data_IF_248357319947
#
_entry.id   IF_248357319947
#
_cell.length_a   1.000
_cell.length_b   1.000
_cell.length_c   1.000
_cell.angle_alpha   90.00
_cell.angle_beta   90.00
_cell.angle_gamma   90.00
#
_symmetry.space_group_name_H-M   'P 1'
#
loop_
_entity.id
_entity.type
_entity.pdbx_description
1 polymer ?
#
# COMPACT_ATOMS: atom_id res chain seq x y z
N UNK A 1 -1.07 12.73 12.96
CA UNK A 1 -1.13 12.70 11.59
C UNK A 1 -1.68 13.20 10.70
N UNK A 2 -1.78 14.13 9.57
CA UNK A 2 -2.72 14.77 8.52
C UNK A 2 -2.84 13.68 7.33
N UNK A 3 -2.41 12.94 7.30
CA UNK A 3 -2.32 12.12 6.30
C UNK A 3 -3.35 10.98 6.36
N UNK A 4 -4.42 10.83 5.63
CA UNK A 4 -5.30 9.83 5.54
C UNK A 4 -4.65 8.77 4.33
N UNK A 5 -4.76 7.35 4.61
CA UNK A 5 -4.05 6.29 3.74
C UNK A 5 -5.56 5.22 3.19
N UNK A 6 -5.51 4.70 1.68
CA UNK A 6 -6.38 3.88 1.75
C UNK A 6 -5.36 2.95 0.90
N UNK A 7 -6.27 1.85 0.74
CA UNK A 7 -5.38 0.77 0.14
C UNK A 7 -6.00 -0.40 -0.77
N UNK A 8 -6.31 0.04 -2.08
CA UNK A 8 -6.49 -1.22 -3.15
C UNK A 8 -5.77 -2.66 -3.25
N UNK A 9 -6.67 -3.69 -3.38
CA UNK A 9 -5.69 -4.49 -3.47
C UNK A 9 -6.18 -5.39 -5.10
N UNK A 10 -5.96 -5.56 -6.24
CA UNK A 10 -6.28 -6.14 -7.21
C UNK A 10 -5.73 -7.45 -7.65
N UNK A 11 -6.23 -9.00 -7.23
CA UNK A 11 -5.50 -9.92 -7.48
C UNK A 11 -5.98 -10.41 -9.12
N UNK A 12 -5.26 -10.56 -9.95
CA UNK A 12 -5.77 -11.20 -11.04
C UNK A 12 -5.13 -13.01 -10.50
N UNK A 13 -6.53 -13.89 -11.39
CA UNK A 13 -5.79 -15.45 -11.52
C UNK A 13 -5.54 -16.10 -12.94
N UNK A 14 -4.17 -16.29 -13.12
CA UNK A 14 -4.41 -16.51 -14.84
C UNK A 14 -4.79 -17.93 -14.91
N UNK A 15 -5.12 -18.33 -16.38
CA UNK A 15 -6.08 -20.04 -16.29
C UNK A 15 -5.31 -21.21 -16.16
N UNK A 16 -3.96 -21.07 -15.91
CA UNK A 16 -2.63 -21.49 -15.50
C UNK A 16 -2.81 -21.67 -13.61
N UNK A 17 -2.95 -21.10 -12.93
CA UNK A 17 -3.07 -20.40 -11.52
C UNK A 17 -2.10 -19.19 -11.44
N UNK A 18 -1.51 -19.13 -12.53
CA UNK A 18 -0.42 -18.07 -12.05
C UNK A 18 -1.45 -16.83 -11.03
N UNK A 19 -0.89 -15.90 -10.23
CA UNK A 19 -1.28 -14.64 -9.27
C UNK A 19 -0.21 -13.47 -9.57
N UNK A 20 -1.25 -12.51 -10.19
CA UNK A 20 -0.83 -11.55 -10.42
C UNK A 20 -1.88 -10.47 -9.75
N UNK A 21 -0.81 -9.26 -8.18
CA UNK A 21 -1.78 -9.17 -7.62
C UNK A 21 -0.75 -7.50 -7.66
N UNK A 22 -1.82 -6.11 -7.89
CA UNK A 22 -1.60 -4.79 -8.01
C UNK A 22 -2.06 -4.67 -6.51
N UNK A 23 -0.66 -3.79 -5.86
CA UNK A 23 -1.32 -3.02 -4.74
C UNK A 23 -0.84 -1.65 -5.22
N UNK A 24 -2.45 -1.06 -4.42
CA UNK A 24 -2.05 0.60 -4.78
C UNK A 24 -2.23 1.21 -3.28
N UNK A 25 -1.42 1.96 -2.80
CA UNK A 25 -1.60 3.03 -1.68
C UNK A 25 -1.95 4.16 -2.04
N UNK A 26 -3.13 5.00 -1.50
CA UNK A 26 -3.61 6.43 -1.77
C UNK A 26 -3.55 6.83 -0.40
N UNK A 27 -2.18 8.33 -0.87
CA UNK A 27 -2.17 9.14 0.15
C UNK A 27 -2.62 9.76 0.02
N UNK A 28 -3.22 10.79 0.85
CA UNK A 28 -4.02 12.02 1.07
C UNK A 28 -3.96 13.11 1.89
N UNK A 29 -3.50 14.38 2.08
CA UNK A 29 -3.89 15.38 3.29
C UNK A 29 -4.57 16.37 2.30
N UNK A 30 -5.68 16.08 3.64
CA UNK A 30 -7.15 16.66 3.69
C UNK A 30 -6.79 18.21 4.02
N UNK A 31 -6.13 18.54 5.07
CA UNK A 31 -6.20 19.51 5.21
C UNK A 31 -4.98 20.69 5.04
N UNK A 32 -5.60 22.18 5.17
CA UNK A 32 -4.87 23.27 4.84
C UNK A 32 -2.95 23.89 5.46
N UNK A 33 -2.75 23.63 4.74
CA UNK A 33 -1.32 23.81 5.10
C UNK A 33 -0.96 24.89 6.68
N UNK A 34 -0.60 24.53 7.39
CA UNK A 34 -0.04 25.05 8.71
C UNK A 34 0.00 26.54 8.49
N UNK A 35 0.17 27.66 9.45
CA UNK A 35 0.04 29.11 9.45
C UNK A 35 1.77 28.55 10.51
N UNK A 36 3.02 29.10 9.34
CA UNK A 36 4.34 28.64 9.48
C UNK A 36 4.91 29.67 10.25
N UNK A 37 4.40 31.23 11.13
CA UNK A 37 4.87 32.02 11.60
C UNK A 37 5.68 31.81 12.69
N UNK A 38 6.79 31.41 13.12
CA UNK A 38 7.37 31.09 14.02
C UNK A 38 7.47 32.40 14.96
N UNK A 39 7.49 33.31 14.62
CA UNK A 39 7.80 34.23 15.19
C UNK A 39 6.38 34.83 16.22
N UNK A 40 5.39 34.49 15.71
CA UNK A 40 3.73 34.01 16.18
C UNK A 40 3.78 33.29 17.16
N UNK A 41 4.72 32.60 17.31
CA UNK A 41 4.39 30.88 18.13
C UNK A 41 3.77 30.01 17.53
N UNK A 42 3.45 30.29 16.09
CA UNK A 42 2.87 29.03 15.39
C UNK A 42 3.73 28.12 14.85
N UNK A 43 3.22 27.11 14.82
CA UNK A 43 3.87 25.24 14.19
C UNK A 43 3.72 25.21 12.99
N UNK A 44 4.98 24.79 12.02
CA UNK A 44 4.53 24.30 10.88
C UNK A 44 4.63 22.62 10.99
N UNK A 45 2.98 22.37 11.58
CA UNK A 45 2.70 20.93 11.59
C UNK A 45 2.03 20.24 10.63
N UNK A 46 1.53 21.26 9.29
CA UNK A 46 1.33 20.83 7.96
C UNK A 46 2.36 21.17 6.72
N UNK A 47 3.21 20.61 6.96
CA UNK A 47 4.14 21.04 5.36
C UNK A 47 4.09 20.16 4.37
N UNK A 48 5.48 19.81 3.99
CA UNK A 48 5.71 18.61 3.41
C UNK A 48 5.45 17.62 3.65
N UNK A 49 5.27 16.54 3.36
CA UNK A 49 4.86 15.04 3.73
C UNK A 49 5.64 14.35 2.83
N UNK A 50 6.75 13.53 3.01
CA UNK A 50 7.72 11.98 2.63
C UNK A 50 7.67 11.23 3.23
N UNK A 51 7.87 9.81 2.10
CA UNK A 51 7.17 8.57 3.08
C UNK A 51 8.23 7.94 2.79
N UNK A 52 8.83 6.81 3.58
CA UNK A 52 9.78 5.78 3.06
C UNK A 52 8.92 4.51 3.51
N UNK A 53 8.50 3.64 2.17
CA UNK A 53 7.69 2.83 1.90
C UNK A 53 8.02 1.34 1.70
N UNK A 54 7.31 0.46 2.50
CA UNK A 54 8.25 -0.54 2.42
C UNK A 54 6.80 -1.63 2.40
N UNK A 55 6.68 -2.96 0.98
CA UNK A 55 5.48 -3.45 0.88
C UNK A 55 6.03 -4.96 1.46
N UNK A 56 5.65 -5.56 2.43
CA UNK A 56 6.09 -6.83 2.54
C UNK A 56 5.14 -7.93 1.72
N UNK A 57 5.65 -8.84 1.39
CA UNK A 57 5.17 -9.83 0.56
C UNK A 57 5.62 -11.11 0.65
N UNK A 58 4.52 -12.35 0.33
CA UNK A 58 4.84 -13.83 0.51
C UNK A 58 6.59 -14.01 -0.10
N UNK A 59 7.26 -14.64 0.23
CA UNK A 59 8.75 -14.55 0.01
C UNK A 59 9.03 -15.44 -0.79
N UNK A 60 9.70 -15.13 -2.33
CA UNK A 60 9.50 -15.42 -3.73
C UNK A 60 8.51 -14.48 -4.40
N UNK A 61 8.08 -13.88 -4.06
CA UNK A 61 7.22 -12.66 -5.08
C UNK A 61 8.28 -12.03 -6.01
N UNK A 62 7.71 -11.46 -7.00
CA UNK A 62 8.99 -11.34 -8.30
C UNK A 62 7.81 -9.97 -8.61
N UNK A 63 8.95 -9.29 -8.39
CA UNK A 63 8.15 -7.19 -8.95
C UNK A 63 8.08 -7.35 -9.84
N UNK A 64 7.14 -6.80 -10.96
CA UNK A 64 6.66 -6.86 -12.51
C UNK A 64 7.07 -5.21 -12.40
N UNK A 65 6.25 -4.16 -11.28
CA UNK A 65 6.25 -2.98 -12.03
C UNK A 65 6.49 -2.15 -10.27
N UNK A 66 6.80 -1.28 -10.01
CA UNK A 66 6.32 -0.13 -9.33
C UNK A 66 6.62 1.45 -9.61
N UNK A 67 5.32 2.64 -9.66
CA UNK A 67 4.92 3.46 -9.87
C UNK A 67 4.83 4.65 -9.13
N UNK A 68 4.86 5.49 -8.88
CA UNK A 68 4.72 7.38 -7.58
C UNK A 68 5.73 7.06 -7.28
N UNK A 69 6.87 5.92 -7.35
CA UNK A 69 7.94 6.39 -6.18
C UNK A 69 9.09 7.46 -7.00
N UNK A 70 9.70 7.93 -6.19
CA UNK A 70 11.20 8.73 -6.88
C UNK A 70 12.06 8.05 -6.96
N UNK A 71 12.29 7.33 -6.08
CA UNK A 71 13.50 6.19 -6.32
C UNK A 71 13.43 5.00 -7.19
N UNK A 72 14.03 3.90 -7.19
CA UNK A 72 14.14 2.32 -7.97
C UNK A 72 13.36 1.94 -6.89
N UNK A 73 13.02 0.89 -7.28
CA UNK A 73 12.31 0.20 -6.05
C UNK A 73 13.22 -1.18 -5.75
N UNK A 74 13.74 -0.91 -4.41
CA UNK A 74 14.27 -2.08 -4.01
C UNK A 74 13.90 -3.05 -3.44
N UNK A 75 14.35 -4.40 -4.18
CA UNK A 75 13.54 -5.88 -3.96
C UNK A 75 14.80 -6.66 -2.94
N UNK A 76 14.32 -6.80 -2.19
CA UNK A 76 15.61 -7.61 -0.66
C UNK A 76 14.06 -8.67 -0.07
N UNK A 77 14.88 -9.59 0.41
CA UNK A 77 14.18 -10.59 1.46
C UNK A 77 14.59 -9.70 3.18
N UNK A 78 13.45 -10.18 3.72
CA UNK A 78 13.83 -9.37 5.42
C UNK A 78 12.21 -10.15 6.07
N UNK A 79 12.36 -10.63 7.23
CA UNK A 79 11.23 -11.32 8.42
C UNK A 79 10.39 -12.36 7.41
N UNK A 80 11.18 -13.14 6.59
CA UNK A 80 11.14 -14.47 5.88
C UNK A 80 9.74 -13.92 4.56
N UNK A 81 10.05 -12.40 4.46
CA UNK A 81 9.10 -12.04 3.43
C UNK A 81 9.76 -11.21 2.33
N UNK A 82 9.22 -11.45 0.84
CA UNK A 82 10.02 -9.91 0.02
C UNK A 82 9.61 -8.87 0.04
N UNK A 83 10.47 -8.05 0.44
CA UNK A 83 10.08 -6.39 0.35
C UNK A 83 10.56 -6.01 -0.52
N UNK A 84 9.40 -5.10 -1.10
CA UNK A 84 9.68 -3.97 -2.21
C UNK A 84 9.51 -2.08 -1.20
N UNK A 85 10.88 -2.23 -1.48
CA UNK A 85 11.14 -0.63 -1.13
C UNK A 85 11.16 0.82 -1.69
N UNK A 86 10.97 1.50 -1.28
CA UNK A 86 10.66 2.75 -1.88
C UNK A 86 10.38 4.45 -1.31
N UNK A 87 10.58 5.42 -2.11
CA UNK A 87 10.44 6.69 -1.58
C UNK A 87 10.05 7.43 -2.15
N UNK A 88 9.29 8.00 -1.44
CA UNK A 88 8.85 9.74 -2.11
C UNK A 88 9.21 10.91 -1.47
N UNK A 89 8.88 12.07 -2.52
CA UNK A 89 8.67 13.40 -1.15
C UNK A 89 10.15 14.66 -1.72
N UNK A 90 11.36 14.04 -1.91
CA UNK A 90 12.18 15.09 -2.47
C UNK A 90 11.53 16.06 -3.35
N UNK A 91 11.39 14.99 -4.97
CA UNK A 91 11.07 15.97 -5.82
C UNK A 91 9.33 16.45 -5.88
N UNK A 92 8.73 15.17 -5.67
CA UNK A 92 7.44 15.10 -5.52
C UNK A 92 6.45 14.56 -4.14
N UNK A 93 6.62 15.89 -3.22
CA UNK A 93 6.52 15.59 -2.09
C UNK A 93 4.96 15.62 -1.86
N UNK A 94 3.55 14.97 -0.80
CA UNK A 94 2.81 15.29 -0.89
C UNK A 94 2.54 16.69 0.05
N UNK A 95 2.12 17.22 -0.70
CA UNK A 95 1.85 18.78 -0.25
C UNK A 95 0.22 18.73 0.98
N UNK A 96 -0.06 19.94 1.91
CA UNK A 96 -1.52 20.21 1.81
C UNK A 96 -2.32 20.23 1.10
N UNK A 97 -3.78 19.50 1.19
CA UNK A 97 -4.82 19.49 0.60
C UNK A 97 -4.20 18.90 -0.68
N UNK A 98 -3.37 17.55 -0.80
CA UNK A 98 -2.80 17.31 -2.13
C UNK A 98 -3.01 15.43 -2.04
N UNK A 99 -2.80 14.89 -3.14
CA UNK A 99 -2.92 13.59 -3.18
C UNK A 99 -1.25 12.87 -3.61
N UNK A 100 -0.83 11.84 -3.50
CA UNK A 100 0.58 10.83 -3.53
C UNK A 100 -0.67 9.87 -3.97
N UNK A 101 -0.48 8.91 -5.50
CA UNK A 101 -0.57 7.32 -5.35
C UNK A 101 1.08 6.48 -5.38
N UNK A 102 0.95 5.47 -5.08
CA UNK A 102 1.61 4.24 -5.50
C UNK A 102 1.50 2.34 -5.60
N UNK A 103 1.62 2.35 -6.87
CA UNK A 103 1.09 1.00 -7.18
C UNK A 103 2.51 0.07 -7.23
N UNK A 104 2.18 -1.28 -6.43
CA UNK A 104 2.96 -1.90 -6.94
C UNK A 104 2.54 -3.16 -7.60
N UNK A 105 2.58 -3.75 -8.63
CA UNK A 105 2.10 -5.01 -9.41
C UNK A 105 3.62 -6.20 -9.47
N UNK A 106 2.87 -7.18 -8.96
CA UNK A 106 4.41 -8.63 -8.43
C UNK A 106 3.23 -10.13 -8.59
N UNK A 107 3.79 -10.68 -8.96
CA UNK A 107 3.40 -12.22 -9.42
C UNK A 107 3.77 -13.01 -7.93
N UNK A 108 3.08 -13.62 -7.39
CA UNK A 108 3.04 -14.65 -6.23
C UNK A 108 3.88 -15.77 -6.43
N UNK A 109 4.70 -16.39 -5.57
CA UNK A 109 5.79 -17.53 -5.58
C UNK A 109 4.78 -18.79 -6.17
N UNK A 110 3.18 -18.68 -5.86
CA UNK A 110 2.90 -19.86 -5.88
C UNK A 110 1.38 -19.61 -7.00
N UNK A 111 0.72 -20.97 -7.14
CA UNK A 111 -0.38 -20.63 -8.11
C UNK A 111 -1.81 -21.52 -6.90
N UNK A 112 -2.37 -20.80 -7.79
CA UNK A 112 -4.20 -20.96 -7.06
C UNK A 112 -4.48 -22.25 -7.93
N UNK A 113 -4.83 -23.14 -6.83
CA UNK A 113 -5.62 -24.62 -7.71
C UNK A 113 -6.66 -24.53 -8.22
N UNK A 114 -7.17 -24.99 -9.01
CA UNK A 114 -8.58 -24.87 -9.48
C UNK A 114 -9.65 -25.52 -8.32
N UNK A 115 -10.46 -24.82 -7.89
CA UNK A 115 -11.72 -25.04 -6.88
C UNK A 115 -11.28 -24.93 -5.61
N UNK A 116 -9.93 -24.52 -5.46
CA UNK A 116 -9.26 -23.66 -3.70
C UNK A 116 -9.86 -22.31 -3.66
N UNK A 117 -10.59 -21.95 -2.79
CA UNK A 117 -10.46 -20.63 -2.35
C UNK A 117 -9.02 -19.76 -2.15
N UNK A 118 -8.97 -18.38 -2.78
CA UNK A 118 -7.71 -17.89 -2.29
C UNK A 118 -7.78 -16.77 -0.68
N UNK A 119 -6.71 -17.50 -0.40
CA UNK A 119 -6.76 -16.71 0.85
C UNK A 119 -5.54 -15.67 1.58
N UNK A 120 -6.07 -14.95 1.93
CA UNK A 120 -5.14 -13.61 2.13
C UNK A 120 -5.28 -13.11 3.61
N UNK A 121 -3.87 -13.16 4.23
CA UNK A 121 -3.76 -13.00 5.56
C UNK A 121 -3.23 -11.05 5.01
N UNK A 122 -3.97 -9.57 5.88
CA UNK A 122 -3.47 -8.78 6.25
C UNK A 122 -3.01 -8.45 7.47
N UNK A 123 -1.92 -7.91 7.12
CA UNK A 123 -1.55 -7.53 9.17
C UNK A 123 -1.32 -6.15 9.31
N UNK A 124 -2.03 -5.88 10.59
CA UNK A 124 -2.29 -4.71 10.66
C UNK A 124 -0.90 -3.85 11.63
N UNK A 125 -0.19 -3.07 10.93
CA UNK A 125 1.18 -2.21 11.30
C UNK A 125 0.62 -1.28 12.80
N UNK A 126 0.99 -1.92 14.00
CA UNK A 126 0.39 -1.47 15.10
C UNK A 126 0.91 0.18 15.03
N UNK A 127 0.22 1.45 15.84
CA UNK A 127 0.47 2.85 15.96
C UNK A 127 -0.13 3.41 14.99
N UNK A 128 -0.12 2.76 13.73
CA UNK A 128 -0.61 3.68 12.76
C UNK A 128 -2.54 3.54 12.61
N UNK A 129 -2.64 4.51 11.51
CA UNK A 129 -4.85 4.79 11.57
C UNK A 129 -5.10 3.46 10.70
N UNK A 130 -6.50 3.32 11.13
CA UNK A 130 -6.80 2.10 10.59
C UNK A 130 -7.64 2.81 9.04
N UNK A 131 -6.99 2.16 7.95
CA UNK A 131 -6.54 2.40 6.71
C UNK A 131 -8.07 1.68 6.29
N UNK A 132 -8.60 2.49 5.17
CA UNK A 132 -9.48 1.82 4.37
C UNK A 132 -8.82 0.71 3.33
N UNK A 133 -9.18 -0.62 3.35
CA UNK A 133 -8.55 -1.56 2.18
C UNK A 133 -9.92 -2.23 1.01
N UNK A 134 -9.73 -1.96 0.08
CA UNK A 134 -10.42 -2.47 -0.72
C UNK A 134 -10.04 -3.64 -1.67
N UNK A 135 -10.59 -4.85 -1.75
CA UNK A 135 -9.65 -6.17 -1.79
C UNK A 135 -10.51 -6.98 -3.01
N UNK A 136 -10.25 -6.71 -4.07
CA UNK A 136 -10.92 -7.07 -5.55
C UNK A 136 -10.32 -8.45 -5.86
N UNK A 137 -10.63 -9.23 -6.25
CA UNK A 137 -10.76 -10.86 -7.10
C UNK A 137 -11.44 -11.09 -7.77
N UNK A 138 -11.16 -11.11 -9.32
CA UNK A 138 -12.37 -11.52 -10.68
C UNK A 138 -13.45 -10.56 -10.36
N UNK A 139 -13.85 -9.27 -9.77
CA UNK A 139 -14.75 -8.29 -9.55
C UNK A 139 -15.38 -8.78 -8.30
N UNK A 140 -15.04 -9.22 -7.56
CA UNK A 140 -15.75 -9.65 -6.11
C UNK A 140 -15.11 -8.61 -5.61
N UNK A 141 -15.74 -7.57 -4.26
CA UNK A 141 -14.71 -6.92 -3.77
C UNK A 141 -15.56 -7.04 -2.01
N UNK A 142 -14.51 -6.69 -1.76
CA UNK A 142 -14.55 -6.45 0.26
C UNK A 142 -14.06 -5.29 0.52
N UNK A 143 -14.43 -4.58 1.16
CA UNK A 143 -14.15 -3.20 1.40
C UNK A 143 -14.55 -3.05 3.19
N UNK A 144 -13.15 -2.72 3.84
CA UNK A 144 -13.27 -3.00 5.20
C UNK A 144 -12.14 -1.86 5.98
N UNK A 145 -12.40 -1.45 6.80
CA UNK A 145 -11.24 -0.73 8.34
C UNK A 145 -10.63 -2.18 8.58
N UNK A 146 -8.75 -1.71 8.24
CA UNK A 146 -7.71 -2.06 8.59
C UNK A 146 -7.65 -2.15 10.62
N UNK A 147 -8.41 -2.58 11.38
CA UNK A 147 -8.42 -1.89 12.85
C UNK A 147 -7.65 -2.98 13.54
N UNK A 148 -7.22 -4.41 12.63
CA UNK A 148 -6.33 -5.61 13.66
C UNK A 148 -6.01 -6.26 12.41
N UNK A 149 -5.10 -7.29 12.50
CA UNK A 149 -4.78 -8.30 11.43
C UNK A 149 -6.04 -9.31 11.03
N UNK A 150 -6.36 -9.50 9.83
CA UNK A 150 -7.02 -9.99 9.10
C UNK A 150 -7.34 -11.37 8.47
N UNK A 151 -7.88 -12.54 8.43
CA UNK A 151 -8.26 -13.04 7.50
C UNK A 151 -8.96 -13.10 6.11
N UNK A 152 -8.77 -12.87 4.75
CA UNK A 152 -10.08 -13.14 3.99
C UNK A 152 -9.61 -14.63 3.46
N UNK A 153 -10.90 -15.03 2.82
CA UNK A 153 -11.16 -16.14 2.09
C UNK A 153 -12.17 -16.16 0.86
N UNK A 154 -11.20 -16.12 -0.09
CA UNK A 154 -12.36 -15.41 -1.34
C UNK A 154 -12.12 -16.09 -2.24
N UNK A 155 -13.54 -16.63 -2.27
CA UNK A 155 -13.95 -17.74 -3.78
C UNK A 155 -13.83 -16.98 -5.00
N UNK A 156 -13.89 -18.00 -5.75
CA UNK A 156 -13.43 -17.85 -7.56
C UNK A 156 -14.91 -17.57 -7.99
#
# INVERSE_FOLDING_TARGET
MFIKQAVRQEIEVAGDGTITKTVTIDYRNPAPPSNCNLEAGELCLNGLYRDWVRLYVPQGSELIEATGAEIETKVYEDLGKTVFETFYGDQAPLRPEGTKQLTFKYKLPFKLEKGNDYQLLIQKQPGTYNPEYEVILNGQQEIFELTADRQLQLSR
#
